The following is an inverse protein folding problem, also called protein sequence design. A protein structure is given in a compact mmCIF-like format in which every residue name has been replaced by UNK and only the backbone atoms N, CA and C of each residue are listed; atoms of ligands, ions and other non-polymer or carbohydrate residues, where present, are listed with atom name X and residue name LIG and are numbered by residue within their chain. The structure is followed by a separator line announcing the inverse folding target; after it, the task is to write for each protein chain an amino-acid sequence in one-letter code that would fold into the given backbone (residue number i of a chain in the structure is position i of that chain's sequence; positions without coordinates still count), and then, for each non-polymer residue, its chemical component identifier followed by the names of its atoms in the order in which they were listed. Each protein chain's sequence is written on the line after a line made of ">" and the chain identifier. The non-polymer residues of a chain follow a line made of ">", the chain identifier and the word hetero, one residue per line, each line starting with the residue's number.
data_IF_209980729170
#
_entry.id   IF_209980729170
#
_cell.length_a   1.000
_cell.length_b   1.000
_cell.length_c   1.000
_cell.angle_alpha   90.00
_cell.angle_beta   90.00
_cell.angle_gamma   90.00
#
_symmetry.space_group_name_H-M   'P 1'
#
loop_
_entity.id
_entity.type
_entity.pdbx_description
1 polymer ?
#
# COMPACT_ATOMS: atom_id res chain seq x y z
N UNK A 1 1.25 -17.41 -22.73
CA UNK A 1 1.33 -16.34 -22.13
C UNK A 1 0.62 -16.06 -21.45
N UNK A 2 0.09 -15.48 -20.12
CA UNK A 2 -0.88 -15.25 -19.70
C UNK A 2 -1.08 -13.70 -19.84
N UNK A 3 -2.17 -12.93 -19.78
CA UNK A 3 -2.53 -11.43 -20.12
C UNK A 3 -2.21 -11.01 -18.45
N UNK A 4 -2.33 -9.77 -18.65
CA UNK A 4 -2.46 -8.93 -17.49
C UNK A 4 -4.05 -8.54 -17.43
N UNK A 5 -5.10 -9.00 -16.34
CA UNK A 5 -6.10 -8.61 -16.10
C UNK A 5 -6.71 -7.20 -16.27
N UNK A 6 -6.20 -6.43 -15.42
CA UNK A 6 -6.35 -4.81 -15.25
C UNK A 6 -4.22 -4.16 -15.70
N UNK A 7 -3.96 -3.43 -16.70
CA UNK A 7 -2.42 -2.92 -16.95
C UNK A 7 -2.64 -2.21 -16.01
N UNK A 8 -0.99 -1.90 -15.05
CA UNK A 8 -0.14 -1.74 -14.32
C UNK A 8 -0.10 -0.27 -14.04
N UNK A 9 -0.36 0.58 -15.36
CA UNK A 9 -0.42 1.87 -15.41
C UNK A 9 -1.48 2.76 -15.35
N UNK A 10 -2.59 1.53 -15.54
CA UNK A 10 -4.01 1.74 -15.17
C UNK A 10 -5.03 2.02 -13.56
N UNK A 11 -3.64 1.21 -12.84
CA UNK A 11 -3.91 0.96 -11.55
C UNK A 11 -3.09 1.73 -11.01
N UNK A 12 -2.08 2.40 -11.37
CA UNK A 12 -1.16 3.88 -10.72
C UNK A 12 -2.34 4.81 -10.81
N UNK A 13 -2.85 5.10 -12.39
CA UNK A 13 -3.57 6.30 -12.35
C UNK A 13 -5.02 6.42 -11.30
N UNK A 14 -5.63 5.20 -10.97
CA UNK A 14 -6.08 5.48 -10.68
C UNK A 14 -6.58 5.78 -9.37
N UNK A 15 -5.31 4.61 -8.16
CA UNK A 15 -5.03 4.74 -6.96
C UNK A 15 -4.65 6.46 -7.04
N UNK A 16 -4.10 7.10 -7.67
CA UNK A 16 -3.88 8.45 -7.83
C UNK A 16 -4.71 9.48 -7.80
N UNK A 17 -6.06 9.09 -8.88
CA UNK A 17 -7.27 9.26 -8.71
C UNK A 17 -7.97 10.22 -7.29
N UNK A 18 -8.16 8.53 -6.53
CA UNK A 18 -8.86 8.46 -5.84
C UNK A 18 -7.99 9.29 -4.47
N UNK A 19 -6.51 8.94 -4.34
CA UNK A 19 -5.82 9.92 -3.76
C UNK A 19 -6.19 11.39 -3.47
N UNK A 20 -6.23 11.65 -4.38
CA UNK A 20 -6.34 13.12 -4.91
C UNK A 20 -7.79 13.64 -4.79
N UNK A 21 -9.07 12.58 -4.94
CA UNK A 21 -10.37 12.74 -4.57
C UNK A 21 -10.61 12.72 -3.21
N UNK A 22 -10.53 11.52 -2.49
CA UNK A 22 -10.16 11.62 -1.22
C UNK A 22 -10.17 12.63 -0.18
N UNK A 23 -8.55 13.05 -0.71
CA UNK A 23 -7.63 13.99 0.29
C UNK A 23 -7.46 15.39 -0.47
N UNK A 24 -8.64 15.37 -1.22
CA UNK A 24 -8.23 16.75 -2.18
C UNK A 24 -6.84 16.84 -2.64
N UNK A 25 -6.40 18.51 -2.63
CA UNK A 25 -4.93 18.78 -2.59
C UNK A 25 -4.07 18.62 -1.56
N UNK A 26 -4.30 17.32 -0.80
CA UNK A 26 -3.82 17.38 0.64
C UNK A 26 -3.02 16.23 1.13
N UNK A 27 -3.36 15.13 -0.51
CA UNK A 27 -2.24 13.92 -0.18
C UNK A 27 -1.00 14.80 -1.14
N UNK A 28 -0.02 14.14 -0.98
CA UNK A 28 1.19 14.45 -2.11
C UNK A 28 1.61 13.18 -2.15
N UNK A 29 1.11 12.91 -3.63
CA UNK A 29 1.91 11.51 -4.25
C UNK A 29 3.06 11.79 -4.82
N UNK A 30 4.21 10.60 -4.64
CA UNK A 30 5.46 10.09 -5.65
C UNK A 30 5.32 8.84 -6.37
N UNK A 31 5.89 8.69 -7.39
CA UNK A 31 6.00 7.29 -7.85
C UNK A 31 7.45 7.42 -8.60
N UNK A 32 8.65 6.78 -7.93
CA UNK A 32 9.74 6.64 -8.38
C UNK A 32 9.89 6.02 -9.59
N UNK A 33 10.96 6.48 -10.54
CA UNK A 33 11.12 5.87 -11.23
C UNK A 33 11.56 4.56 -11.35
N UNK A 34 12.14 3.53 -12.05
CA UNK A 34 13.05 2.23 -11.82
C UNK A 34 13.91 2.19 -11.24
N UNK A 35 14.51 1.68 -9.92
CA UNK A 35 15.89 1.69 -9.28
C UNK A 35 16.12 3.24 -8.27
N UNK A 36 14.87 4.14 -8.21
CA UNK A 36 15.24 4.99 -7.54
C UNK A 36 14.41 4.88 -5.90
N UNK A 37 15.30 4.63 -5.37
CA UNK A 37 15.13 4.33 -4.03
C UNK A 37 14.05 5.29 -3.30
N UNK A 38 13.12 5.46 -2.06
CA UNK A 38 11.98 6.35 -1.34
C UNK A 38 12.83 7.32 -0.59
N UNK A 39 13.52 8.35 -0.25
CA UNK A 39 13.76 9.30 0.14
C UNK A 39 12.95 9.99 0.87
N UNK A 40 12.85 9.43 2.00
CA UNK A 40 12.02 10.70 3.75
C UNK A 40 12.45 12.11 3.66
N UNK A 41 13.51 12.40 2.71
CA UNK A 41 13.93 13.67 3.30
C UNK A 41 13.10 14.64 1.95
N UNK A 42 12.84 14.12 0.94
CA UNK A 42 11.65 14.45 0.02
C UNK A 42 9.84 14.60 0.28
N UNK A 43 9.76 14.26 1.51
CA UNK A 43 8.31 14.22 2.18
C UNK A 43 7.94 16.10 2.13
N UNK A 44 6.95 16.37 2.05
CA UNK A 44 6.19 17.45 2.31
C UNK A 44 6.78 18.05 3.90
N UNK A 45 7.69 19.31 4.06
CA UNK A 45 8.03 19.72 5.33
C UNK A 45 6.40 20.10 6.44
N UNK A 46 6.10 19.15 6.32
CA UNK A 46 4.41 20.02 7.26
C UNK A 46 4.28 18.44 8.13
N UNK A 47 3.76 18.30 9.38
CA UNK A 47 2.99 17.54 10.20
C UNK A 47 1.91 16.18 9.57
N UNK A 48 2.17 15.06 9.55
CA UNK A 48 1.06 14.12 8.70
C UNK A 48 1.98 12.68 8.74
N UNK A 49 1.44 11.63 8.06
CA UNK A 49 1.99 10.26 7.84
C UNK A 49 2.07 10.50 6.65
N UNK A 50 3.22 9.28 6.41
CA UNK A 50 3.75 8.84 4.71
C UNK A 50 3.60 7.76 5.50
N UNK A 51 3.06 6.53 3.32
CA UNK A 51 3.16 5.28 3.56
C UNK A 51 3.76 5.24 2.34
N UNK A 52 3.95 3.81 2.25
CA UNK A 52 4.94 2.99 0.75
C UNK A 52 3.81 1.81 0.19
N UNK A 53 3.07 2.27 -0.83
CA UNK A 53 2.41 1.52 -1.55
C UNK A 53 3.12 0.61 -2.58
N UNK A 54 3.24 -0.64 -2.79
CA UNK A 54 3.15 -1.93 -3.60
C UNK A 54 2.18 -2.35 -4.68
N UNK A 55 2.04 -1.76 -6.11
CA UNK A 55 1.07 -2.43 -6.71
C UNK A 55 0.88 -3.13 -7.42
N UNK A 56 0.30 -4.75 -7.30
CA UNK A 56 0.12 -5.70 -7.92
C UNK A 56 -0.71 -6.13 -9.20
N UNK A 57 -0.80 -6.15 -10.35
CA UNK A 57 -1.84 -6.72 -11.21
C UNK A 57 -2.44 -8.18 -10.83
N UNK A 58 -3.64 -8.83 -11.51
CA UNK A 58 -3.54 -10.21 -11.38
C UNK A 58 -3.17 -10.34 -12.97
N UNK A 59 -2.82 -11.69 -13.03
CA UNK A 59 -2.28 -12.67 -14.48
C UNK A 59 -3.64 -13.90 -14.85
N UNK A 60 -4.65 -13.46 -15.59
CA UNK A 60 -5.55 -14.29 -16.35
C UNK A 60 -4.68 -15.20 -16.94
N UNK A 61 -5.14 -16.38 -16.25
CA UNK A 61 -4.65 -17.80 -16.47
C UNK A 61 -5.32 -18.68 -17.07
N UNK A 62 -6.21 -18.60 -16.95
CA UNK A 62 -7.65 -18.75 -17.59
C UNK A 62 -9.20 -17.70 -17.96
N UNK A 63 -10.08 -17.67 -18.86
CA UNK A 63 -10.42 -16.40 -18.54
C UNK A 63 -11.75 -16.19 -16.97
N UNK A 64 -11.33 -17.39 -16.49
CA UNK A 64 -11.63 -17.83 -15.32
C UNK A 64 -11.01 -17.99 -14.24
N UNK A 65 -9.67 -17.73 -14.01
CA UNK A 65 -8.69 -17.61 -13.12
C UNK A 65 -8.13 -16.82 -13.32
N UNK A 66 -7.90 -16.04 -12.05
CA UNK A 66 -6.47 -14.61 -12.06
C UNK A 66 -6.17 -15.20 -10.66
N UNK A 67 -4.74 -15.26 -10.68
CA UNK A 67 -3.44 -15.45 -10.09
C UNK A 67 -3.06 -13.84 -9.61
N UNK A 68 -2.52 -13.47 -8.29
CA UNK A 68 -1.64 -12.39 -7.70
C UNK A 68 -0.58 -13.19 -7.54
N UNK A 69 0.57 -12.86 -8.21
CA UNK A 69 1.55 -12.93 -8.11
C UNK A 69 3.06 -12.14 -7.38
N UNK A 70 3.58 -12.60 -6.53
CA UNK A 70 4.70 -11.51 -6.02
C UNK A 70 5.75 -12.23 -6.22
N UNK A 71 6.91 -11.19 -6.24
CA UNK A 71 8.26 -11.59 -6.93
C UNK A 71 9.04 -11.50 -5.18
N UNK A 72 9.60 -12.80 -4.98
CA UNK A 72 10.02 -12.86 -3.86
C UNK A 72 11.63 -12.08 -3.26
N UNK A 73 12.57 -12.10 -4.57
CA UNK A 73 13.47 -10.92 -4.44
C UNK A 73 13.13 -9.38 -4.02
N UNK A 74 11.96 -8.84 -4.79
CA UNK A 74 11.42 -7.85 -4.19
C UNK A 74 10.87 -7.87 -2.54
N UNK A 75 10.00 -8.86 -2.76
CA UNK A 75 9.43 -8.81 -1.02
C UNK A 75 10.21 -9.52 -0.07
N UNK A 76 11.91 -9.82 -0.35
CA UNK A 76 12.58 -10.24 0.33
C UNK A 76 13.44 -8.86 1.23
N UNK A 77 13.56 -7.58 -0.26
CA UNK A 77 14.60 -6.67 0.08
C UNK A 77 13.53 -6.02 1.31
N UNK A 78 12.33 -5.65 0.70
CA UNK A 78 11.46 -4.65 1.75
C UNK A 78 11.78 -5.14 2.75
N UNK A 79 11.37 -6.34 3.05
CA UNK A 79 11.70 -7.04 4.49
C UNK A 79 12.78 -6.60 5.51
N UNK A 80 13.75 -6.19 4.31
CA UNK A 80 15.08 -5.38 5.30
C UNK A 80 15.07 -4.45 5.33
N UNK A 81 13.90 -3.57 5.28
CA UNK A 81 13.78 -2.25 5.59
C UNK A 81 13.44 -2.28 6.89
N UNK A 82 13.52 -0.79 7.95
CA UNK A 82 12.50 -0.97 8.33
C UNK A 82 11.46 -0.58 8.75
N UNK A 83 10.56 -0.58 9.59
CA UNK A 83 8.83 -1.21 9.39
C UNK A 83 8.31 -0.01 8.93
N UNK A 84 9.10 1.54 9.16
CA UNK A 84 8.21 2.66 8.56
C UNK A 84 8.61 2.75 7.24
N UNK A 85 9.03 1.87 6.20
CA UNK A 85 9.64 2.12 4.69
C UNK A 85 9.11 0.69 4.35
N UNK A 86 8.52 -0.49 4.80
CA UNK A 86 7.86 -1.62 4.32
C UNK A 86 6.58 -0.79 3.35
N UNK A 87 6.76 -1.52 2.19
CA UNK A 87 5.38 -1.07 1.72
C UNK A 87 4.12 -1.85 2.03
N UNK A 88 2.80 -1.27 1.76
CA UNK A 88 1.35 -1.88 1.73
C UNK A 88 1.67 -2.27 0.29
N UNK A 89 1.10 -4.24 -0.18
CA UNK A 89 1.04 -4.77 -1.21
C UNK A 89 -0.51 -4.45 -1.27
N UNK A 90 -0.90 -3.64 -2.49
CA UNK A 90 -2.19 -3.74 -2.93
C UNK A 90 -2.99 -4.15 -4.62
N UNK A 91 -3.52 -4.82 -4.21
CA UNK A 91 -3.79 -5.56 -5.80
C UNK A 91 -5.48 -6.15 -5.96
N UNK A 92 -6.13 -6.17 -7.39
CA UNK A 92 -7.16 -6.50 -7.54
C UNK A 92 -7.61 -8.00 -6.71
N UNK A 93 -8.86 -7.74 -6.16
CA UNK A 93 -9.91 -9.19 -6.05
C UNK A 93 -10.93 -9.24 -7.17
N UNK A 94 -10.82 -9.60 -8.17
CA UNK A 94 -11.22 -9.55 -9.28
C UNK A 94 -13.07 -9.93 -9.01
N UNK A 95 -13.78 -9.04 -9.60
CA UNK A 95 -15.42 -9.44 -9.47
C UNK A 95 -15.31 -9.23 -11.27
N UNK A 96 -15.14 -10.00 -12.15
CA UNK A 96 -15.22 -10.30 -13.56
C UNK A 96 -14.26 -11.49 -14.58
N UNK A 97 -14.33 -11.76 -15.19
CA UNK A 97 -13.61 -12.66 -16.21
C UNK A 97 -12.68 -12.01 -16.84
N UNK A 98 -11.75 -12.68 -17.27
CA UNK A 98 -11.03 -12.34 -18.84
C UNK A 98 -10.02 -11.23 -18.38
N UNK A 99 -9.74 -10.39 -19.32
CA UNK A 99 -9.63 -8.99 -19.52
C UNK A 99 -10.87 -7.94 -19.01
N UNK A 100 -10.16 -6.60 -17.61
CA UNK A 100 -10.85 -5.70 -17.11
C UNK A 100 -11.94 -5.09 -18.31
N UNK A 101 -10.76 -4.88 -19.51
CA UNK A 101 -11.58 -3.88 -20.73
C UNK A 101 -12.50 -5.28 -21.53
N UNK A 102 -12.52 -6.39 -21.58
CA UNK A 102 -13.55 -7.26 -22.21
C UNK A 102 -14.15 -7.59 -21.32
N UNK A 103 -14.27 -7.51 -19.98
CA UNK A 103 -15.58 -7.75 -19.52
C UNK A 103 -16.58 -6.13 -19.31
N UNK A 104 -15.54 -4.99 -19.49
CA UNK A 104 -16.50 -3.88 -19.66
C UNK A 104 -17.02 -3.28 -20.47
N UNK A 105 -16.99 -3.85 -21.64
CA UNK A 105 -17.48 -4.18 -22.92
C UNK A 105 -18.80 -4.82 -22.90
N UNK A 106 -18.29 -6.49 -22.68
CA UNK A 106 -19.49 -7.42 -21.87
C UNK A 106 -21.00 -6.67 -21.53
N UNK A 107 -20.13 -6.17 -20.17
CA UNK A 107 -21.52 -4.97 -19.31
C UNK A 107 -21.93 -4.01 -20.06
N UNK A 108 -21.40 -3.60 -21.24
CA UNK A 108 -21.95 -1.71 -22.02
C UNK A 108 -21.51 -1.19 -21.31
N UNK A 109 -20.30 -1.12 -20.68
CA UNK A 109 -19.37 0.02 -19.93
C UNK A 109 -18.50 0.45 -20.79
N UNK A 110 -17.60 1.51 -20.72
CA UNK A 110 -16.57 1.87 -22.05
C UNK A 110 -15.74 1.81 -20.78
N UNK A 111 -14.42 1.18 -21.14
CA UNK A 111 -12.92 1.03 -20.49
C UNK A 111 -12.56 2.74 -19.41
N UNK A 112 -12.71 3.69 -19.97
CA UNK A 112 -12.77 4.88 -19.73
C UNK A 112 -13.36 4.94 -18.38
N UNK A 113 -14.37 4.61 -18.20
CA UNK A 113 -15.87 5.26 -16.88
C UNK A 113 -15.31 3.83 -15.97
N UNK A 114 -14.26 2.93 -16.12
CA UNK A 114 -14.55 1.61 -14.96
C UNK A 114 -14.54 2.26 -13.81
N UNK A 115 -13.22 2.80 -13.71
CA UNK A 115 -12.85 2.93 -12.41
C UNK A 115 -13.85 4.69 -11.62
N UNK A 116 -14.34 5.49 -12.81
CA UNK A 116 -14.59 6.89 -12.31
C UNK A 116 -16.58 7.27 -12.89
N UNK A 117 -16.81 6.41 -13.30
CA UNK A 117 -18.68 6.16 -13.78
C UNK A 117 -19.24 7.19 -13.47
N UNK A 118 -19.33 8.82 -14.36
CA UNK A 118 -19.95 9.90 -13.61
C UNK A 118 -21.40 9.71 -12.89
N UNK A 119 -21.83 8.35 -13.77
CA UNK A 119 -23.30 8.19 -12.73
C UNK A 119 -23.45 6.40 -13.13
N UNK A 120 -23.39 5.57 -11.90
CA UNK A 120 -23.35 4.45 -12.12
C UNK A 120 -23.13 3.48 -11.24
N UNK A 121 -23.65 2.43 -10.94
CA UNK A 121 -23.32 1.22 -10.43
C UNK A 121 -22.31 0.49 -10.11
N UNK A 122 -21.75 0.87 -8.65
CA UNK A 122 -21.03 -0.76 -8.09
C UNK A 122 -19.32 -0.71 -8.69
N UNK A 123 -18.95 -0.71 -9.96
CA UNK A 123 -17.84 -1.45 -10.38
C UNK A 123 -16.47 -0.26 -10.45
N UNK A 124 -16.63 0.88 -9.61
CA UNK A 124 -15.58 1.59 -8.61
C UNK A 124 -14.31 0.77 -8.32
N UNK A 125 -12.77 0.87 -8.73
CA UNK A 125 -12.08 0.58 -8.27
C UNK A 125 -11.79 -0.01 -7.03
N UNK A 126 -12.06 1.07 -6.24
CA UNK A 126 -11.57 1.10 -4.66
C UNK A 126 -12.80 -0.32 -4.02
N UNK A 127 -13.73 -0.36 -4.90
CA UNK A 127 -14.43 -1.77 -4.42
C UNK A 127 -13.71 -3.30 -4.34
N UNK A 128 -13.06 -2.84 -5.51
CA UNK A 128 -12.26 -4.33 -5.90
C UNK A 128 -10.99 -4.44 -5.76
N UNK A 129 -10.47 -3.57 -5.10
CA UNK A 129 -8.84 -3.50 -4.74
C UNK A 129 -8.73 -4.14 -2.97
N UNK A 130 -7.57 -4.29 -2.77
CA UNK A 130 -7.24 -5.17 -1.18
C UNK A 130 -6.13 -4.54 -1.40
N UNK A 131 -5.86 -4.68 -0.21
CA UNK A 131 -4.37 -3.95 0.88
C UNK A 131 -3.82 -5.24 1.85
N UNK A 132 -2.79 -5.41 1.78
CA UNK A 132 -1.50 -6.18 2.63
C UNK A 132 -0.77 -5.27 2.71
N UNK A 133 0.01 -5.53 4.23
CA UNK A 133 1.43 -5.35 5.02
C UNK A 133 2.19 -6.23 3.96
N UNK A 134 3.38 -6.23 3.91
CA UNK A 134 4.84 -6.93 3.16
C UNK A 134 4.52 -8.28 4.11
N UNK A 135 4.70 -8.18 5.55
CA UNK A 135 5.06 -8.81 6.27
C UNK A 135 3.68 -10.19 6.50
N UNK A 136 2.49 -9.64 6.06
CA UNK A 136 1.21 -10.54 6.07
C UNK A 136 1.60 -11.32 4.77
N UNK A 137 1.80 -10.45 3.55
CA UNK A 137 2.30 -11.47 2.37
C UNK A 137 2.94 -12.15 2.36
N UNK A 138 4.28 -12.17 3.16
CA UNK A 138 5.47 -13.32 3.36
C UNK A 138 4.66 -14.37 4.20
N UNK A 139 3.66 -13.88 5.66
CA UNK A 139 3.34 -14.95 6.35
C UNK A 139 2.32 -16.27 5.65
N UNK A 140 1.40 -15.08 4.48
CA UNK A 140 0.71 -15.63 3.80
C UNK A 140 1.56 -16.74 2.82
N UNK A 141 2.35 -16.46 2.12
CA UNK A 141 3.40 -17.57 0.79
C UNK A 141 4.22 -18.49 2.01
N UNK A 142 4.17 -18.33 3.15
CA UNK A 142 4.96 -19.38 3.98
C UNK A 142 5.97 -20.06 4.11
N UNK A 143 5.75 -21.22 3.50
CA UNK A 143 6.87 -22.29 3.55
C UNK A 143 7.13 -22.24 2.22
N UNK A 144 6.53 -21.06 1.13
CA UNK A 144 7.41 -20.82 -0.24
C UNK A 144 7.99 -19.45 -0.65
N UNK A 145 8.43 -19.28 0.98
CA UNK A 145 9.40 -17.56 1.04
C UNK A 145 9.80 -18.13 2.50
N UNK A 146 11.30 -17.92 2.50
CA UNK A 146 11.94 -17.41 3.90
C UNK A 146 12.42 -16.49 3.78
N UNK A 147 12.58 -15.34 4.59
CA UNK A 147 12.73 -13.58 4.97
C UNK A 147 14.34 -13.76 5.40
N UNK A 148 15.13 -15.35 5.55
CA UNK A 148 16.52 -14.91 5.78
C UNK A 148 17.41 -15.39 4.78
N UNK A 149 16.35 -16.13 4.47
CA UNK A 149 17.53 -16.38 1.98
C UNK A 149 16.78 -16.05 1.10
N UNK A 150 18.03 -14.64 0.71
CA UNK A 150 18.05 -14.00 -0.24
C UNK A 150 17.28 -15.12 -1.66
N UNK A 151 16.11 -14.68 -2.23
CA UNK A 151 15.43 -15.51 -3.26
C UNK A 151 16.69 -15.32 -4.56
N UNK A 152 16.31 -16.45 -5.60
CA UNK A 152 17.31 -16.87 -6.68
C UNK A 152 16.46 -15.85 -7.48
N UNK A 153 17.17 -15.01 -8.66
CA UNK A 153 17.03 -14.34 -9.56
C UNK A 153 15.18 -14.94 -10.41
N UNK A 154 14.72 -13.99 -10.47
CA UNK A 154 13.10 -14.38 -10.99
C UNK A 154 12.60 -15.03 -10.47
N UNK A 155 12.63 -15.42 -9.00
CA UNK A 155 11.97 -16.06 -8.28
C UNK A 155 10.64 -15.32 -7.65
N UNK A 156 9.14 -16.46 -8.18
CA UNK A 156 7.87 -15.72 -8.20
C UNK A 156 7.02 -16.69 -7.37
N UNK A 157 6.28 -16.18 -6.38
CA UNK A 157 5.38 -17.07 -5.81
C UNK A 157 3.51 -16.61 -6.46
N UNK A 158 2.32 -17.67 -6.72
CA UNK A 158 1.23 -17.36 -6.68
C UNK A 158 0.76 -16.87 -5.24
N UNK A 159 0.75 -15.73 -4.78
CA UNK A 159 -0.43 -15.15 -3.27
C UNK A 159 -1.58 -16.00 -3.28
N UNK A 160 -2.40 -15.89 -4.15
CA UNK A 160 -3.69 -16.07 -4.74
C UNK A 160 -4.40 -16.51 -5.91
N UNK A 161 -5.09 -17.17 -5.94
CA UNK A 161 -5.99 -17.50 -7.32
C UNK A 161 -7.44 -17.47 -7.13
N UNK A 162 -7.99 -16.40 -7.61
CA UNK A 162 -9.72 -16.27 -7.40
C UNK A 162 -9.93 -17.18 -8.75
N UNK A 163 -11.34 -18.08 -7.92
CA UNK A 163 -11.79 -18.73 -9.41
C UNK A 163 -13.17 -18.13 -9.69
N UNK A 164 -13.07 -17.58 -10.78
CA UNK A 164 -14.65 -16.76 -11.29
C UNK A 164 -15.29 -17.76 -11.85
N UNK A 165 -15.05 -19.07 -12.24
CA UNK A 165 -16.16 -20.04 -12.90
C UNK A 165 -17.41 -19.72 -12.36
N UNK A 166 -17.65 -19.76 -10.66
CA UNK A 166 -18.68 -19.96 -10.73
C UNK A 166 -19.24 -18.03 -9.93
N UNK A 167 -20.61 -18.26 -9.29
CA UNK A 167 -21.29 -16.68 -9.69
C UNK A 167 -20.85 -16.65 -8.11
N UNK A 168 -20.58 -14.87 -7.64
CA UNK A 168 -20.72 -14.35 -6.05
C UNK A 168 -21.94 -14.43 -5.62
N UNK A 169 -22.07 -15.01 -4.77
CA UNK A 169 -20.83 -14.94 -3.34
C UNK A 169 -20.28 -16.16 -3.14
N UNK A 170 -20.56 -17.30 -4.10
CA UNK A 170 -19.59 -18.54 -4.34
C UNK A 170 -18.12 -18.70 -4.62
N UNK A 171 -18.06 -17.63 -5.23
CA UNK A 171 -16.54 -17.04 -5.73
C UNK A 171 -15.44 -18.24 -5.00
N UNK A 172 -14.00 -18.94 -5.54
CA UNK A 172 -12.83 -19.69 -4.44
C UNK A 172 -11.75 -18.72 -4.37
N UNK A 173 -11.47 -18.86 -3.24
CA UNK A 173 -10.44 -18.72 -3.02
C UNK A 173 -9.22 -18.71 -2.42
N UNK A 174 -7.76 -19.35 -3.66
CA UNK A 174 -7.12 -20.17 -3.08
C UNK A 174 -5.44 -19.55 -2.94
N UNK A 175 -5.51 -18.90 -1.79
CA UNK A 175 -4.38 -18.51 -1.25
C UNK A 175 -3.24 -19.35 -1.00
N UNK A 176 -2.12 -18.74 -1.15
CA UNK A 176 -0.79 -19.89 -0.94
C UNK A 176 -0.64 -20.75 0.23
N UNK A 177 -0.60 -20.25 1.07
CA UNK A 177 -1.45 -20.58 2.92
C UNK A 177 -3.14 -19.88 3.25
N UNK A 178 -3.43 -20.60 4.05
CA UNK A 178 -4.91 -19.54 4.30
C UNK A 178 -4.62 -18.81 5.21
N UNK A 179 -4.61 -17.66 5.16
CA UNK A 179 -4.22 -15.80 6.09
C UNK A 179 -5.34 -16.07 7.15
N UNK A 180 -4.84 -15.67 8.13
CA UNK A 180 -5.40 -15.51 9.81
C UNK A 180 -6.29 -14.79 9.57
N UNK A 181 -7.19 -14.34 10.45
CA UNK A 181 -8.53 -13.33 10.15
C UNK A 181 -8.27 -12.01 10.40
N UNK A 182 -6.99 -11.96 10.86
CA UNK A 182 -6.39 -10.69 11.32
C UNK A 182 -5.64 -10.17 10.05
N UNK A 183 -4.92 -11.20 8.91
CA UNK A 183 -4.05 -10.74 8.07
C UNK A 183 -4.80 -11.03 6.94
N UNK A 184 -6.32 -10.99 6.90
CA UNK A 184 -7.41 -10.65 6.00
C UNK A 184 -7.01 -9.54 5.00
N UNK A 185 -6.90 -9.62 3.70
CA UNK A 185 -6.80 -8.72 2.83
C UNK A 185 -7.89 -6.95 3.06
N UNK A 186 -7.45 -6.22 3.72
CA UNK A 186 -8.59 -5.01 3.93
C UNK A 186 -8.89 -4.17 2.56
N UNK A 187 -10.18 -4.36 2.71
CA UNK A 187 -10.13 -2.99 0.95
C UNK A 187 -9.90 -2.15 0.98
N UNK A 188 -9.40 -1.69 -0.05
CA UNK A 188 -8.78 -0.21 -0.34
C UNK A 188 -9.41 0.75 0.23
N UNK A 189 -10.57 0.78 -0.29
CA UNK A 189 -11.42 2.31 0.86
C UNK A 189 -11.42 2.40 2.34
N UNK A 190 -11.62 1.04 3.16
CA UNK A 190 -11.39 0.65 4.67
C UNK A 190 -9.99 0.89 5.35
N UNK A 191 -9.04 0.74 4.14
CA UNK A 191 -7.44 1.15 4.52
C UNK A 191 -6.99 2.45 4.52
N UNK A 192 -7.39 3.49 4.16
CA UNK A 192 -7.06 4.74 4.31
C UNK A 192 -8.33 5.52 5.36
N UNK A 193 -9.46 4.61 5.80
CA UNK A 193 -9.94 4.78 7.28
C UNK A 193 -9.37 4.36 8.15
N UNK A 194 -9.19 3.49 8.10
CA UNK A 194 -7.81 2.50 9.45
C UNK A 194 -6.52 3.04 9.31
N UNK A 195 -5.48 3.76 7.87
CA UNK A 195 -4.79 4.18 7.86
C UNK A 195 -4.70 5.79 8.79
N UNK A 196 -5.94 6.54 8.56
CA UNK A 196 -6.20 7.77 9.38
C UNK A 196 -5.86 7.54 11.15
N UNK A 197 -6.54 6.25 11.53
CA UNK A 197 -6.98 5.87 12.25
C UNK A 197 -5.03 5.59 13.26
N UNK A 198 -4.01 5.76 12.46
CA UNK A 198 -2.70 5.43 12.54
C UNK A 198 -2.54 3.71 12.27
N UNK A 199 -3.88 2.77 12.16
CA UNK A 199 -3.57 1.39 11.43
C UNK A 199 -3.57 0.31 12.61
N UNK A 200 -3.10 -0.70 12.12
CA UNK A 200 -3.03 -1.70 13.23
C UNK A 200 -1.81 -2.01 13.50
N UNK A 201 -1.49 -2.82 14.48
CA UNK A 201 0.32 -3.45 15.40
C UNK A 201 0.63 -4.17 13.70
N UNK A 202 1.90 -3.60 13.60
CA UNK A 202 2.88 -3.98 12.69
C UNK A 202 2.42 -3.24 11.40
N UNK A 203 1.34 -2.47 11.39
CA UNK A 203 1.35 -1.76 10.28
C UNK A 203 2.54 -0.40 10.26
N UNK A 204 3.40 -0.87 8.55
CA UNK A 204 4.14 -0.09 7.88
C UNK A 204 3.64 1.68 7.88
N UNK A 205 4.38 2.37 8.65
CA UNK A 205 4.02 4.25 8.40
C UNK A 205 5.05 4.81 9.15
N UNK A 206 5.16 6.15 8.35
CA UNK A 206 5.95 7.45 8.74
C UNK A 206 4.91 8.72 9.63
N UNK A 207 5.29 9.07 10.45
CA UNK A 207 4.66 9.95 11.20
C UNK A 207 5.63 11.21 11.42
N UNK A 208 5.28 12.24 10.86
CA UNK A 208 6.31 13.66 10.90
C UNK A 208 5.32 14.91 11.71
N UNK A 209 6.00 15.35 12.86
CA UNK A 209 5.76 15.87 13.90
C UNK A 209 6.65 17.11 14.67
N UNK A 210 6.04 18.69 14.77
CA UNK A 210 6.89 19.30 15.45
C UNK A 210 7.62 18.79 16.77
N UNK A 211 8.43 19.44 16.34
CA UNK A 211 9.66 18.79 17.32
C UNK A 211 8.72 19.49 19.13
N UNK A 212 8.02 20.86 18.90
CA UNK A 212 8.11 21.16 19.95
C UNK A 212 6.32 20.74 20.25
N UNK A 213 5.64 20.12 19.80
CA UNK A 213 4.59 19.42 20.26
C UNK A 213 5.11 18.17 21.32
N UNK A 214 6.13 17.46 21.05
CA UNK A 214 6.37 15.89 21.46
C UNK A 214 6.90 16.05 22.80
N UNK A 215 6.16 14.98 23.59
CA UNK A 215 6.45 15.06 24.94
C UNK A 215 8.05 14.10 24.95
N UNK A 216 8.53 14.25 26.25
CA UNK A 216 9.89 13.56 26.55
C UNK A 216 9.91 12.06 26.61
N UNK A 217 8.84 11.82 26.82
CA UNK A 217 8.55 10.12 26.49
C UNK A 217 9.28 9.64 25.09
N UNK A 218 9.56 8.38 25.12
CA UNK A 218 9.99 7.63 24.45
C UNK A 218 9.08 6.93 23.40
N UNK A 219 8.20 6.47 23.77
CA UNK A 219 7.10 5.63 23.10
C UNK A 219 5.66 6.23 23.58
N UNK A 220 4.99 6.34 22.39
CA UNK A 220 3.79 6.70 22.14
C UNK A 220 2.58 6.27 21.36
N UNK A 221 1.71 5.49 22.32
CA UNK A 221 0.34 4.87 22.02
C UNK A 221 -0.17 5.25 20.35
N UNK A 222 -0.63 4.92 20.04
CA UNK A 222 -1.77 5.10 18.69
C UNK A 222 -3.07 6.94 18.92
N UNK A 223 -3.39 6.39 19.86
CA UNK A 223 -3.92 7.53 20.22
C UNK A 223 -3.55 8.88 20.88
N UNK A 224 -2.37 8.99 21.50
CA UNK A 224 -1.13 9.85 21.63
C UNK A 224 -0.64 10.75 20.21
N UNK A 225 -0.68 9.99 19.56
CA UNK A 225 -0.49 10.46 17.86
C UNK A 225 -1.53 11.26 17.18
N UNK A 226 -2.58 10.36 17.15
CA UNK A 226 -3.51 10.71 16.75
C UNK A 226 -4.03 12.64 17.42
N UNK A 227 -3.44 12.36 19.03
CA UNK A 227 -3.98 13.61 19.43
C UNK A 227 -2.73 14.75 19.13
N UNK A 228 -1.59 14.60 18.69
CA UNK A 228 -0.39 15.15 18.20
C UNK A 228 -0.47 15.44 16.76
N UNK A 229 -0.95 14.80 15.92
CA UNK A 229 -1.46 15.44 14.91
C UNK A 229 -2.61 15.83 14.54
N UNK A 230 -3.93 15.93 15.65
CA UNK A 230 -5.27 16.57 16.04
C UNK A 230 -4.49 18.42 16.23
N UNK A 231 -3.89 18.53 17.24
CA UNK A 231 -3.36 19.88 17.58
C UNK A 231 -2.32 20.06 16.53
N UNK A 232 -1.85 20.07 15.38
CA UNK A 232 -1.10 20.35 14.10
C UNK A 232 -1.68 20.45 13.02
N UNK A 233 -2.90 20.53 12.92
CA UNK A 233 -3.87 20.43 12.02
C UNK A 233 -3.67 22.21 11.37
N UNK A 234 -3.82 22.08 10.37
CA UNK A 234 -3.83 23.34 9.39
C UNK A 234 -2.73 24.54 9.82
N UNK A 235 -1.63 23.91 10.52
CA UNK A 235 -0.04 24.40 10.69
C UNK A 235 0.40 24.80 9.41
N UNK A 236 1.44 25.80 9.42
CA UNK A 236 2.15 25.69 7.90
C UNK A 236 3.04 24.70 7.59
N UNK A 237 4.38 25.63 7.01
CA UNK A 237 5.59 24.27 6.34
C UNK A 237 6.37 25.12 7.61
N UNK A 238 7.53 24.08 8.45
CA UNK A 238 8.40 23.78 9.42
C UNK A 238 9.84 23.63 8.92
N UNK A 239 11.21 23.93 9.60
CA UNK A 239 12.12 23.87 8.81
C UNK A 239 12.45 22.43 8.71
N UNK A 240 12.80 21.32 8.08
CA UNK A 240 13.23 19.91 8.61
C UNK A 240 13.52 19.55 9.57
N UNK A 241 14.60 19.90 10.07
CA UNK A 241 15.04 19.57 11.62
C UNK A 241 13.72 20.21 12.61
N UNK A 242 13.12 20.96 12.64
CA UNK A 242 11.59 20.77 13.13
C UNK A 242 10.79 19.83 13.33
N UNK A 243 11.05 19.28 12.41
CA UNK A 243 10.13 17.60 12.10
C UNK A 243 10.17 16.65 12.58
N UNK A 244 10.07 15.93 13.57
CA UNK A 244 11.00 14.65 14.35
C UNK A 244 10.28 13.84 13.68
N UNK A 245 10.82 12.46 13.50
CA UNK A 245 9.56 11.65 12.89
C UNK A 245 9.28 10.43 14.01
N UNK A 246 8.37 9.89 13.71
CA UNK A 246 7.95 8.57 14.46
C UNK A 246 7.97 7.65 13.78
N UNK A 247 8.29 6.65 14.32
CA UNK A 247 8.16 4.91 13.81
C UNK A 247 7.27 4.52 14.11
N UNK A 248 6.44 3.44 13.73
CA UNK A 248 5.83 1.99 14.48
C UNK A 248 7.05 1.48 15.16
N UNK A 249 6.15 0.81 16.22
CA UNK A 249 7.36 -0.05 17.54
C UNK A 249 7.60 -1.90 17.09
N UNK A 250 6.15 -1.79 16.38
CA UNK A 250 5.71 -2.87 16.09
C UNK A 250 4.01 -3.47 16.71
N UNK A 251 4.06 -3.29 18.35
CA UNK A 251 3.27 -3.64 18.91
C UNK A 251 2.03 -2.60 18.94
N UNK A 252 1.60 -1.69 17.87
CA UNK A 252 0.46 -0.39 17.59
C UNK A 252 0.79 0.12 18.49
N UNK A 253 2.47 0.96 19.02
CA UNK A 253 3.14 1.84 19.44
C UNK A 253 4.01 2.31 18.65
N UNK A 254 4.31 3.93 18.75
CA UNK A 254 5.27 4.82 17.73
C UNK A 254 6.74 4.78 18.93
N UNK A 255 7.51 4.99 17.96
CA UNK A 255 8.88 5.52 18.78
C UNK A 255 9.49 6.64 18.16
N UNK A 256 9.96 7.41 18.66
CA UNK A 256 11.09 8.51 17.49
C UNK A 256 12.23 7.91 16.76
N UNK A 257 11.94 8.48 15.72
CA UNK A 257 12.68 7.84 14.71
C UNK A 257 14.15 7.66 15.01
N UNK A 258 14.74 6.48 15.49
CA UNK A 258 16.98 6.59 15.35
C UNK A 258 17.45 7.37 14.05
N UNK A 259 18.38 7.96 14.50
CA UNK A 259 19.19 9.38 13.90
C UNK A 259 19.66 8.70 12.85
N UNK A 260 20.10 7.25 12.97
CA UNK A 260 20.66 6.25 11.90
C UNK A 260 20.02 5.63 10.94
N UNK A 261 18.71 5.80 11.54
CA UNK A 261 17.18 4.76 10.04
C UNK A 261 17.31 6.05 9.35
N UNK A 262 17.63 6.91 9.36
CA UNK A 262 16.84 8.59 8.38
C UNK A 262 18.24 8.34 6.68
N UNK A 263 19.49 8.20 7.34
CA UNK A 263 20.30 8.55 6.09
C UNK A 263 20.34 7.24 4.67
N UNK A 264 20.56 5.96 5.52
CA UNK A 264 20.23 4.82 4.52
C UNK A 264 18.90 4.66 3.50
N UNK A 265 19.27 5.74 2.46
CA UNK A 265 18.73 5.10 0.83
C UNK A 265 19.54 3.39 1.13
N UNK A 266 18.26 2.67 1.09
CA UNK A 266 19.01 1.10 0.47
C UNK A 266 18.15 0.95 -0.78
N UNK A 267 19.40 1.36 -1.75
CA UNK A 267 19.07 1.11 -3.26
C UNK A 267 18.80 -0.32 -2.95
N UNK A 268 17.29 -0.41 -3.45
CA UNK A 268 16.73 -1.75 -3.75
C UNK A 268 17.59 -1.92 -5.37
N UNK A 269 18.17 -3.15 -4.54
CA UNK A 269 18.72 -3.74 -5.96
C UNK A 269 17.36 -3.80 -7.68
N UNK A 270 18.07 -2.56 -8.36
CA UNK A 270 16.58 -2.85 -9.46
C UNK A 270 16.92 -4.06 -10.25
N UNK A 271 16.10 -5.19 -10.70
CA UNK A 271 15.83 -6.27 -10.72
C UNK A 271 16.70 -6.17 -11.95
N UNK A 272 16.48 -7.73 -12.49
CA UNK A 272 16.83 -7.79 -14.20
C UNK A 272 15.75 -6.60 -14.76
N UNK A 273 16.51 -5.91 -15.85
CA UNK A 273 16.16 -4.42 -16.22
C UNK A 273 14.55 -5.53 -17.48
N UNK A 274 13.83 -5.21 -16.52
CA UNK A 274 12.30 -4.92 -17.21
C UNK A 274 11.75 -5.71 -15.98
N UNK A 275 11.69 -5.72 -14.41
CA UNK A 275 11.14 -5.90 -13.59
C UNK A 275 10.44 -4.31 -13.34
N UNK A 276 9.44 -3.92 -13.62
CA UNK A 276 8.57 -2.84 -13.17
C UNK A 276 8.66 -2.78 -11.85
N UNK A 277 8.88 -1.59 -10.97
CA UNK A 277 8.55 -1.64 -10.16
C UNK A 277 7.24 -0.61 -10.27
N UNK A 278 6.46 -0.96 -9.23
CA UNK A 278 4.81 0.25 -9.16
C UNK A 278 4.87 0.77 -7.65
N UNK A 279 5.65 1.13 -7.26
CA UNK A 279 5.76 1.65 -5.78
C UNK A 279 5.17 3.06 -5.86
N UNK A 280 4.14 3.21 -5.19
CA UNK A 280 3.71 4.67 -4.55
C UNK A 280 4.37 4.92 -3.13
N UNK A 281 4.67 6.27 -3.11
CA UNK A 281 4.94 7.27 -1.84
C UNK A 281 3.42 7.71 -1.55
N UNK A 282 2.55 7.67 -0.40
CA UNK A 282 1.60 8.50 -0.59
C UNK A 282 1.99 9.22 1.23
N UNK A 283 1.96 10.54 1.19
CA UNK A 283 2.37 11.49 2.14
C UNK A 283 0.49 12.15 2.54
N UNK A 284 -0.06 12.16 3.24
CA UNK A 284 -1.16 12.71 3.99
C UNK A 284 -0.79 13.66 4.92
N UNK A 285 -1.62 14.90 4.69
CA UNK A 285 -1.61 15.91 5.75
C UNK A 285 -2.35 15.72 6.83
N UNK A 286 -1.51 15.99 7.88
CA UNK A 286 -2.75 15.94 9.00
C UNK A 286 -3.68 17.00 9.02
N UNK A 287 -4.20 18.14 7.99
CA UNK A 287 -5.41 18.87 8.13
C UNK A 287 -6.02 18.02 7.36
N UNK A 288 -6.20 16.93 6.79
CA UNK A 288 -7.23 16.10 6.16
C UNK A 288 -7.50 14.71 6.86
N UNK A 289 -6.91 14.65 8.23
CA UNK A 289 -7.09 13.13 8.81
C UNK A 289 -8.09 13.46 9.48
N UNK A 290 -9.35 12.01 10.01
CA UNK A 290 -10.07 12.20 10.91
C UNK A 290 -9.87 12.96 12.37
N UNK A 291 -10.56 13.38 12.76
CA UNK A 291 -9.83 13.98 14.57
C UNK A 291 -10.48 12.70 14.96
N UNK A 292 -9.97 12.96 16.30
CA UNK A 292 -10.36 11.79 17.25
C UNK A 292 -12.18 12.32 17.78
N UNK A 293 -13.16 11.45 18.11
CA UNK A 293 -14.58 11.45 18.56
C UNK A 293 -14.49 11.24 19.53
#
# INVERSE_FOLDING_TARGET
>A
MGFVSVPEKTLEHWSSQHLNYRYRSKASLWWPAYGEDINIGWLPRRPGKAVQIELKTTTVTRPDLHDVRIDLGQLWQYLQLPLSRQPFYAFPRPTWKGLLTEAAAQHGIVAAELAYQRSGRTWWFAEWMVVMPAADVADVLGPKFDPRVQPGRNASARLVRYDMSVPHPLRRETWATRPPVHMRPLKWRLFWDELEHCGRPGWPQLVRLPSGILPSSRRFNARTVMEMLSEVRGEGEYEARDLIELVPDGDGGFRRSPTEELGRSLTIDAGPAGTEEHRQLVYLDASEMEPLV
#
